data_IF_906332033101
#
_entry.id   IF_906332033101
#
_cell.length_a   1.000
_cell.length_b   1.000
_cell.length_c   1.000
_cell.angle_alpha   90.00
_cell.angle_beta   90.00
_cell.angle_gamma   90.00
#
_symmetry.space_group_name_H-M   'P 1'
#
loop_
_entity.id
_entity.type
_entity.pdbx_description
1 polymer ?
#
# COMPACT_ATOMS: atom_id res chain seq x y z
N UNK A 1 -11.51 -11.58 9.81
CA UNK A 1 -11.77 -11.80 8.43
C UNK A 1 -13.12 -11.51 7.46
N UNK A 2 -12.89 -10.82 6.27
CA UNK A 2 -14.08 -10.19 5.87
C UNK A 2 -14.44 -11.53 5.20
N UNK A 3 -15.92 -12.21 5.41
CA UNK A 3 -16.17 -13.66 5.28
C UNK A 3 -16.20 -13.64 3.71
N UNK A 4 -15.85 -14.88 2.64
CA UNK A 4 -15.70 -15.32 1.21
C UNK A 4 -16.23 -13.90 0.34
N UNK A 5 -15.46 -12.80 -0.27
CA UNK A 5 -16.30 -12.07 -1.14
C UNK A 5 -15.99 -13.25 -2.43
N UNK A 6 -17.19 -13.40 -3.39
CA UNK A 6 -17.18 -14.13 -4.10
C UNK A 6 -16.61 -13.32 -5.36
N UNK A 7 -16.58 -12.11 -5.83
CA UNK A 7 -15.81 -11.12 -6.91
C UNK A 7 -14.37 -11.23 -6.81
N UNK A 8 -13.81 -11.98 -8.29
CA UNK A 8 -12.90 -12.19 -8.25
C UNK A 8 -11.82 -11.09 -8.19
N UNK A 9 -12.13 -10.17 -8.79
CA UNK A 9 -11.37 -8.80 -8.94
C UNK A 9 -11.41 -8.08 -7.37
N UNK A 10 -12.63 -8.15 -6.73
CA UNK A 10 -12.44 -7.43 -5.35
C UNK A 10 -12.08 -8.03 -4.46
N UNK A 11 -11.65 -9.96 -4.36
CA UNK A 11 -10.97 -10.68 -3.26
C UNK A 11 -9.69 -10.33 -3.83
N UNK A 12 -8.78 -10.66 -4.86
CA UNK A 12 -7.69 -10.36 -5.03
C UNK A 12 -7.25 -8.76 -4.78
N UNK A 13 -7.94 -7.43 -4.94
CA UNK A 13 -7.78 -6.32 -4.25
C UNK A 13 -7.61 -6.86 -2.52
N UNK A 14 -8.92 -7.45 -2.09
CA UNK A 14 -8.45 -7.49 -0.16
C UNK A 14 -7.51 -7.83 -0.28
N UNK A 15 -6.85 -8.73 -0.97
CA UNK A 15 -5.61 -9.88 -0.60
C UNK A 15 -4.61 -8.81 -0.78
N UNK A 16 -4.27 -8.01 -1.69
CA UNK A 16 -3.04 -6.62 -1.77
C UNK A 16 -3.18 -5.76 -0.61
N UNK A 17 -4.26 -5.67 -0.61
CA UNK A 17 -4.62 -4.33 0.88
C UNK A 17 -4.25 -4.81 2.21
N UNK A 18 -4.65 -6.42 2.43
CA UNK A 18 -4.03 -6.81 3.48
C UNK A 18 -2.44 -7.06 3.52
N UNK A 19 -1.99 -7.43 2.51
CA UNK A 19 -0.30 -7.54 2.42
C UNK A 19 0.04 -6.01 2.63
N UNK A 20 0.00 -5.31 2.38
CA UNK A 20 0.44 -3.81 2.14
C UNK A 20 -0.08 -3.43 3.73
N UNK A 21 -1.10 -3.45 4.31
CA UNK A 21 -1.42 -3.22 5.63
C UNK A 21 -0.41 -3.63 6.57
N UNK A 22 0.21 -4.97 6.28
CA UNK A 22 0.94 -5.85 7.21
C UNK A 22 1.93 -5.03 7.24
N UNK A 23 2.44 -4.96 5.70
CA UNK A 23 3.78 -4.27 5.43
C UNK A 23 4.08 -3.14 6.15
N UNK A 24 2.78 -2.08 6.02
CA UNK A 24 2.79 -0.55 6.89
C UNK A 24 2.90 -1.18 8.37
N UNK A 25 2.32 -2.03 9.15
CA UNK A 25 2.24 -2.36 10.47
C UNK A 25 4.02 -2.82 11.04
N UNK A 26 4.19 -3.75 9.93
CA UNK A 26 5.58 -3.87 10.83
C UNK A 26 6.76 -2.97 10.35
N UNK A 27 6.68 -2.26 9.25
CA UNK A 27 7.45 -0.72 9.30
C UNK A 27 6.96 0.43 10.27
N UNK A 28 6.07 0.72 10.86
CA UNK A 28 6.07 1.51 11.40
C UNK A 28 6.40 0.73 12.96
N UNK A 29 6.16 -0.27 13.33
CA UNK A 29 6.97 -1.09 14.78
C UNK A 29 7.95 -0.86 14.37
N UNK A 30 8.68 -1.30 13.46
CA UNK A 30 10.79 -1.15 13.33
C UNK A 30 11.05 0.58 13.60
N UNK A 31 10.13 1.50 13.11
CA UNK A 31 10.26 3.15 13.38
C UNK A 31 9.60 3.77 13.80
N UNK A 32 9.49 3.89 14.75
CA UNK A 32 8.11 4.86 15.57
C UNK A 32 8.03 6.38 14.96
N UNK A 33 8.80 6.74 14.89
CA UNK A 33 9.00 8.30 13.81
C UNK A 33 8.15 8.47 12.99
N UNK A 34 8.08 6.99 11.98
CA UNK A 34 6.94 6.70 10.91
C UNK A 34 6.01 7.00 10.95
N UNK A 35 5.26 6.43 12.73
CA UNK A 35 4.29 5.98 13.60
C UNK A 35 3.26 7.46 13.08
N UNK A 36 3.89 8.28 13.54
CA UNK A 36 3.24 10.02 13.58
C UNK A 36 2.46 10.83 12.23
N UNK A 37 2.71 10.08 10.88
CA UNK A 37 3.24 9.77 9.68
C UNK A 37 1.56 9.11 9.05
N UNK A 38 1.50 8.47 9.97
CA UNK A 38 0.10 6.85 9.64
C UNK A 38 -1.04 6.90 10.39
N UNK A 39 -0.79 8.36 11.41
CA UNK A 39 -2.05 8.68 12.40
C UNK A 39 -3.51 8.29 11.29
N UNK A 40 -3.66 9.12 10.64
CA UNK A 40 -4.51 9.26 9.60
C UNK A 40 -4.96 7.87 8.71
N UNK A 41 -3.72 6.88 8.70
CA UNK A 41 -4.13 5.87 8.15
C UNK A 41 -4.61 4.97 9.13
N UNK A 42 -4.55 4.91 10.26
CA UNK A 42 -4.50 3.79 11.11
C UNK A 42 -5.92 4.67 12.30
N UNK A 43 -6.30 5.37 12.29
CA UNK A 43 -7.68 6.19 12.90
C UNK A 43 -8.66 6.66 11.70
N UNK A 44 -8.87 6.30 10.54
CA UNK A 44 -9.35 6.97 9.84
C UNK A 44 -9.56 5.72 8.28
N UNK A 45 -8.39 5.67 7.87
CA UNK A 45 -8.57 5.03 6.13
C UNK A 45 -8.77 3.99 6.87
N UNK A 46 -7.95 2.97 7.26
CA UNK A 46 -7.88 1.32 7.61
C UNK A 46 -9.25 1.29 8.18
N UNK A 47 -10.09 1.90 9.22
CA UNK A 47 -11.04 1.31 9.59
C UNK A 47 -12.29 1.63 8.45
N UNK A 48 -12.17 2.79 7.94
CA UNK A 48 -13.24 3.24 7.09
C UNK A 48 -13.35 2.11 5.85
N UNK A 49 -12.36 1.48 5.52
CA UNK A 49 -12.35 0.52 4.59
C UNK A 49 -12.28 -0.53 4.99
N UNK A 50 -12.03 -1.27 6.34
CA UNK A 50 -12.83 -2.74 6.92
C UNK A 50 -14.58 -2.31 6.89
N UNK A 51 -14.83 -0.98 7.12
CA UNK A 51 -16.50 -0.98 7.25
C UNK A 51 -16.87 -0.82 5.92
N UNK A 52 -16.41 -0.49 4.69
CA UNK A 52 -16.87 -0.49 3.47
C UNK A 52 -17.02 -2.08 2.59
N UNK A 53 -15.58 -2.87 3.29
CA UNK A 53 -15.50 -4.59 2.64
C UNK A 53 -16.95 -5.38 3.54
N UNK A 54 -17.07 -4.78 4.82
CA UNK A 54 -18.16 -5.59 5.62
C UNK A 54 -19.48 -5.17 5.01
N UNK A 55 -19.75 -4.37 4.57
CA UNK A 55 -20.68 -3.58 4.37
C UNK A 55 -21.09 -4.47 2.85
N UNK A 56 -20.00 -4.56 1.79
CA UNK A 56 -20.02 -5.18 0.46
C UNK A 56 -20.40 -6.73 1.04
N UNK A 57 -20.05 -7.79 1.93
CA UNK A 57 -20.39 -9.19 1.47
C UNK A 57 -21.48 -8.75 2.21
N UNK A 58 -21.98 -8.24 3.48
CA UNK A 58 -23.52 -7.81 3.93
C UNK A 58 -24.16 -8.11 2.25
N UNK A 59 -24.16 -7.50 1.43
CA UNK A 59 -25.32 -7.29 0.59
C UNK A 59 -24.88 -7.99 -0.44
N UNK A 60 -23.57 -8.71 -0.65
CA UNK A 60 -22.97 -10.08 -1.69
C UNK A 60 -24.00 -11.27 -1.31
N UNK A 61 -24.03 -11.16 0.14
CA UNK A 61 -24.77 -12.49 0.91
C UNK A 61 -26.13 -12.59 0.98
N UNK A 62 -26.80 -11.18 0.68
CA UNK A 62 -28.09 -10.98 0.83
C UNK A 62 -28.62 -11.63 -0.80
N UNK A 63 -28.07 -11.58 -1.72
CA UNK A 63 -28.14 -12.09 -3.13
C UNK A 63 -29.03 -11.14 -3.66
N UNK A 64 -29.65 -9.85 -3.42
CA UNK A 64 -30.01 -8.60 -3.69
C UNK A 64 -30.07 -8.79 -5.42
N UNK A 65 -31.22 -8.66 -6.19
CA UNK A 65 -30.87 -8.15 -7.43
C UNK A 65 -31.95 -7.30 -8.38
N UNK A 66 -31.83 -6.37 -7.08
CA UNK A 66 -31.96 -4.87 -7.72
C UNK A 66 -31.10 -4.35 -7.90
N UNK A 67 -31.96 -2.69 -8.71
CA UNK A 67 -31.06 -1.92 -9.24
C UNK A 67 -29.73 -1.23 -8.35
N UNK A 68 -29.93 -0.77 -7.19
CA UNK A 68 -29.50 -0.12 -6.26
C UNK A 68 -28.57 -1.37 -5.54
N UNK A 69 -28.76 -2.47 -5.66
CA UNK A 69 -27.37 -3.29 -5.03
C UNK A 69 -26.27 -3.35 -6.09
N UNK A 70 -26.98 -3.73 -7.24
CA UNK A 70 -25.90 -3.57 -8.81
C UNK A 70 -25.02 -2.44 -8.04
N UNK A 71 -25.70 -1.23 -8.55
CA UNK A 71 -25.10 -0.14 -8.22
C UNK A 71 -23.90 0.32 -7.09
N UNK A 72 -24.37 0.29 -5.95
CA UNK A 72 -23.42 -0.26 -4.81
C UNK A 72 -22.34 -0.92 -4.90
N UNK A 73 -22.59 -2.25 -5.14
CA UNK A 73 -21.20 -3.33 -5.77
C UNK A 73 -20.33 -2.97 -6.56
N UNK A 74 -20.95 -2.40 -7.56
CA UNK A 74 -20.14 -2.22 -8.67
C UNK A 74 -19.49 -1.09 -7.97
N UNK A 75 -19.74 0.30 -7.66
CA UNK A 75 -19.59 1.94 -7.39
C UNK A 75 -18.00 0.99 -6.00
N UNK A 76 -18.52 0.13 -4.80
CA UNK A 76 -17.37 0.11 -4.10
C UNK A 76 -16.27 -0.96 -4.23
N UNK A 77 -16.41 -1.75 -5.86
CA UNK A 77 -15.48 -2.38 -6.08
C UNK A 77 -14.18 -1.33 -7.09
N UNK A 78 -14.87 -0.29 -7.62
CA UNK A 78 -14.02 0.66 -7.86
C UNK A 78 -13.37 1.56 -6.91
N UNK A 79 -13.94 1.68 -5.91
CA UNK A 79 -13.68 2.67 -4.34
C UNK A 79 -12.26 1.71 -3.81
N UNK A 80 -12.76 -0.07 -3.73
CA UNK A 80 -11.41 -0.81 -2.96
C UNK A 80 -10.06 -0.50 -4.01
N UNK A 81 -10.48 -0.62 -5.13
CA UNK A 81 -9.25 -0.65 -6.15
C UNK A 81 -8.57 0.78 -5.35
N UNK A 82 -8.72 1.71 -5.74
CA UNK A 82 -8.07 3.19 -5.56
C UNK A 82 -7.93 3.53 -3.70
N UNK A 83 -8.67 2.46 -3.43
CA UNK A 83 -7.92 2.28 -1.77
C UNK A 83 -6.47 1.68 -1.99
N UNK A 84 -6.80 0.57 -2.79
CA UNK A 84 -5.11 -0.53 -2.72
C UNK A 84 -4.10 0.51 -3.28
N UNK A 85 -4.62 1.06 -4.02
CA UNK A 85 -3.56 1.90 -4.60
C UNK A 85 -3.45 3.14 -3.90
N UNK A 86 -3.84 4.03 -3.27
CA UNK A 86 -3.57 4.35 -2.12
C UNK A 86 -2.81 3.93 -1.11
N UNK A 87 -2.94 2.89 -0.59
CA UNK A 87 -2.39 2.02 0.59
C UNK A 87 -1.37 2.17 0.08
N UNK A 88 -0.20 1.49 -1.23
CA UNK A 88 0.40 1.27 -1.97
C UNK A 88 1.50 2.45 -2.03
N UNK A 89 0.73 3.27 -2.06
CA UNK A 89 1.73 5.13 -2.48
C UNK A 89 1.81 4.96 -0.44
N UNK A 90 1.32 4.87 0.47
CA UNK A 90 1.13 5.23 1.28
C UNK A 90 2.39 4.30 2.37
N UNK A 91 2.97 3.41 1.95
CA UNK A 91 3.97 2.37 2.07
C UNK A 91 5.02 2.82 1.07
N UNK A 92 4.97 3.06 -0.08
CA UNK A 92 6.19 3.58 -0.58
C UNK A 92 6.44 5.14 -0.42
N UNK A 93 5.76 6.18 0.65
CA UNK A 93 5.90 7.01 1.08
C UNK A 93 6.75 7.09 2.31
N UNK A 94 6.62 5.82 3.10
CA UNK A 94 7.50 5.55 4.29
C UNK A 94 8.64 5.35 3.83
N UNK A 95 9.20 4.59 2.93
CA UNK A 95 10.46 4.23 2.37
C UNK A 95 11.24 5.45 1.64
N UNK A 96 10.34 5.75 0.97
CA UNK A 96 10.91 7.59 0.49
C UNK A 96 11.74 8.19 0.67
N UNK A 97 12.26 8.29 2.22
CA UNK A 97 13.36 8.97 2.96
C UNK A 97 14.29 8.21 3.23
N UNK A 98 14.27 7.11 3.56
CA UNK A 98 15.49 5.61 3.86
C UNK A 98 15.72 5.57 2.27
N UNK A 99 15.01 5.50 1.32
CA UNK A 99 15.96 5.64 -0.15
C UNK A 99 16.55 6.70 -0.71
N UNK A 100 16.16 8.03 -0.07
CA UNK A 100 17.27 9.16 -0.05
C UNK A 100 18.41 9.22 0.14
N UNK A 101 18.31 8.63 1.30
CA UNK A 101 19.36 8.70 2.46
C UNK A 101 20.22 7.36 2.06
N UNK A 102 19.98 6.13 1.62
CA UNK A 102 20.64 5.47 1.35
C UNK A 102 21.08 5.84 -0.20
N UNK A 103 20.48 6.28 -1.43
CA UNK A 103 21.03 7.03 -2.32
C UNK A 103 22.25 7.97 -2.09
N UNK A 104 22.03 8.63 -1.49
CA UNK A 104 23.12 9.81 -0.77
C UNK A 104 24.32 8.88 -0.64
N UNK A 105 24.42 7.79 0.17
CA UNK A 105 25.31 7.17 0.67
C UNK A 105 25.61 6.07 -0.24
N UNK A 106 25.16 5.79 -1.27
CA UNK A 106 25.63 5.09 -2.42
C UNK A 106 26.32 5.89 -3.74
N UNK A 107 26.15 7.25 -3.91
CA UNK A 107 26.88 8.11 -4.31
C UNK A 107 28.07 8.76 -3.40
N UNK A 108 28.57 8.32 -2.55
CA UNK A 108 29.53 8.71 -1.34
C UNK A 108 30.37 7.80 -1.82
N UNK A 109 30.07 6.62 -1.20
CA UNK A 109 30.48 5.27 -1.69
C UNK A 109 31.66 5.60 -3.29
N UNK A 110 30.26 5.72 -4.03
CA UNK A 110 30.92 5.22 -5.78
C UNK A 110 32.07 5.91 -5.56
N UNK A 111 32.09 7.80 -5.41
CA UNK A 111 33.00 8.72 -4.99
C UNK A 111 34.64 8.52 -4.40
N UNK A 112 34.34 7.54 -3.56
CA UNK A 112 35.04 7.11 -2.86
C UNK A 112 36.30 6.08 -3.73
N UNK A 113 35.13 4.65 -4.34
CA UNK A 113 35.84 3.92 -5.05
C UNK A 113 36.50 4.57 -6.04
N UNK A 114 35.59 5.63 -7.34
CA UNK A 114 37.02 6.17 -7.81
C UNK A 114 38.40 7.08 -7.31
N UNK A 115 37.83 7.88 -6.30
CA UNK A 115 39.21 7.88 -5.42
C UNK A 115 39.87 7.13 -5.36
N UNK A 116 40.03 6.33 -5.11
CA UNK A 116 40.91 4.95 -4.42
C UNK A 116 40.91 4.11 -6.16
N UNK A 117 40.61 4.55 -7.00
CA UNK A 117 41.15 3.94 -8.33
C UNK A 117 40.29 2.59 -8.44
N UNK A 118 39.32 2.43 -8.24
CA UNK A 118 38.63 1.13 -8.03
C UNK A 118 37.22 1.35 -9.04
N UNK A 119 37.51 2.11 -10.03
CA UNK A 119 36.55 2.81 -11.15
C UNK A 119 35.98 1.59 -12.27
N UNK A 120 34.76 1.11 -12.04
CA UNK A 120 34.07 0.22 -12.71
C UNK A 120 33.50 0.89 -13.42
N UNK A 121 33.53 0.74 -15.30
CA UNK A 121 32.94 1.94 -16.26
C UNK A 121 31.42 1.80 -16.20
N UNK A 122 31.39 3.38 -15.82
CA UNK A 122 30.64 4.34 -15.87
C UNK A 122 28.91 4.70 -15.94
N UNK A 123 28.85 3.33 -16.96
CA UNK A 123 27.29 3.24 -17.75
C UNK A 123 26.14 2.95 -16.83
N UNK A 124 25.96 2.22 -15.60
CA UNK A 124 25.30 1.77 -14.84
C UNK A 124 24.35 2.95 -13.46
N UNK A 125 24.70 3.90 -13.37
CA UNK A 125 23.46 5.37 -12.47
C UNK A 125 23.35 6.33 -13.07
N UNK A 126 22.52 5.72 -14.50
CA UNK A 126 21.48 6.59 -15.12
C UNK A 126 20.30 6.56 -14.81
N UNK A 127 19.35 7.32 -13.87
CA UNK A 127 18.11 7.19 -12.70
C UNK A 127 18.08 9.00 -12.98
#
# INVERSE_FOLDING_TARGET
MVSQVEDPELSNNISEIHTTVSKIIETVEKKPDKYKKMNNFFGYYLPVTINILTKYDEIENQKLNTEDSKKFMESTQKMVKKINEAFKKQLSNLYQSDMIDTDAEMKVFDTMLKSDGYDVDDNDFKI
#
